data_IF_485973362536
#
_entry.id   IF_485973362536
#
_cell.length_a   1.000
_cell.length_b   1.000
_cell.length_c   1.000
_cell.angle_alpha   90.00
_cell.angle_beta   90.00
_cell.angle_gamma   90.00
#
_symmetry.space_group_name_H-M   'P 1'
#
loop_
_entity.id
_entity.type
_entity.pdbx_description
1 polymer ?
#
# COMPACT_ATOMS: atom_id res chain seq x y z
N UNK A 1 46.49 9.48 -42.10
CA UNK A 1 45.51 9.98 -42.59
C UNK A 1 44.64 11.25 -41.22
N UNK A 2 45.16 12.32 -40.94
CA UNK A 2 44.73 13.52 -40.04
C UNK A 2 43.51 13.63 -40.06
N UNK A 3 42.78 13.01 -39.28
CA UNK A 3 41.30 13.78 -38.68
C UNK A 3 41.09 14.56 -37.93
N UNK A 4 40.87 15.78 -38.44
CA UNK A 4 40.47 17.50 -38.14
C UNK A 4 39.99 17.44 -36.88
N UNK A 5 40.57 18.30 -35.66
CA UNK A 5 40.22 18.33 -34.45
C UNK A 5 38.47 18.52 -34.64
N UNK A 6 37.89 19.21 -35.10
CA UNK A 6 36.34 19.47 -35.59
C UNK A 6 35.78 18.29 -35.66
N UNK A 7 35.88 17.19 -36.02
CA UNK A 7 35.20 16.12 -36.28
C UNK A 7 35.06 15.27 -35.27
N UNK A 8 36.46 15.31 -34.17
CA UNK A 8 36.61 14.68 -32.97
C UNK A 8 35.84 15.23 -31.94
N UNK A 9 35.48 16.64 -31.96
CA UNK A 9 34.61 17.38 -30.97
C UNK A 9 33.08 17.35 -30.81
N UNK A 10 32.88 16.97 -32.41
CA UNK A 10 31.62 16.88 -32.84
C UNK A 10 31.25 15.70 -33.01
N UNK A 11 31.49 14.47 -33.14
CA UNK A 11 31.62 13.21 -32.34
C UNK A 11 31.48 12.88 -30.94
N UNK A 12 32.39 13.40 -30.51
CA UNK A 12 32.23 13.55 -28.79
C UNK A 12 30.77 14.44 -28.48
N UNK A 13 30.51 15.52 -29.11
CA UNK A 13 29.32 16.09 -28.34
C UNK A 13 28.14 15.16 -29.04
N UNK A 14 27.61 14.89 -29.78
CA UNK A 14 26.54 13.53 -30.42
C UNK A 14 26.97 12.49 -29.44
N UNK A 15 27.92 12.15 -29.10
CA UNK A 15 28.09 10.89 -28.29
C UNK A 15 27.50 10.91 -26.95
N UNK A 16 27.88 12.47 -25.93
CA UNK A 16 27.62 12.82 -24.96
C UNK A 16 25.64 13.38 -24.78
N UNK A 17 25.47 13.86 -26.22
CA UNK A 17 24.09 14.16 -26.51
C UNK A 17 23.19 13.23 -26.29
N UNK A 18 23.71 11.94 -27.15
CA UNK A 18 23.08 10.57 -27.10
C UNK A 18 22.77 9.52 -25.85
N UNK A 19 24.04 9.80 -24.88
CA UNK A 19 24.06 9.75 -23.66
C UNK A 19 23.11 9.84 -22.68
N UNK A 20 22.90 11.73 -22.95
CA UNK A 20 22.00 12.14 -21.82
C UNK A 20 20.49 11.85 -22.48
N UNK A 21 20.17 11.73 -23.65
CA UNK A 21 18.70 11.40 -23.95
C UNK A 21 18.64 9.79 -23.49
N UNK A 22 19.40 8.69 -23.22
CA UNK A 22 19.05 7.56 -23.09
C UNK A 22 18.95 7.41 -21.41
N UNK A 23 19.62 8.56 -20.70
CA UNK A 23 19.53 8.35 -19.49
C UNK A 23 18.12 9.37 -18.86
N UNK A 24 17.40 9.52 -19.45
CA UNK A 24 15.74 9.98 -18.96
C UNK A 24 14.80 8.86 -18.62
N UNK A 25 15.24 8.52 -17.80
CA UNK A 25 14.43 7.16 -17.27
C UNK A 25 12.99 8.01 -16.80
N UNK A 26 11.89 8.34 -17.11
CA UNK A 26 10.90 8.69 -16.78
C UNK A 26 10.07 7.59 -15.73
N UNK A 27 11.05 8.06 -14.24
CA UNK A 27 10.75 6.80 -13.79
C UNK A 27 8.87 6.76 -13.44
N UNK A 28 8.14 6.19 -14.40
CA UNK A 28 6.60 6.22 -14.08
C UNK A 28 6.07 6.10 -12.71
N UNK A 29 5.78 7.18 -12.02
CA UNK A 29 5.06 7.76 -11.32
C UNK A 29 3.59 6.78 -10.99
N UNK A 30 3.22 6.77 -9.90
CA UNK A 30 2.51 5.69 -9.54
C UNK A 30 0.99 6.42 -9.80
N UNK A 31 0.25 5.98 -11.02
CA UNK A 31 -1.15 6.67 -11.43
C UNK A 31 -1.89 6.37 -10.99
N UNK A 32 -3.25 7.08 -11.14
CA UNK A 32 -4.93 6.36 -10.17
C UNK A 32 -4.73 5.56 -11.48
N UNK A 33 -5.71 3.97 -11.68
CA UNK A 33 -5.93 3.13 -12.54
C UNK A 33 -7.50 3.51 -13.03
N UNK A 34 -8.32 3.83 -12.28
CA UNK A 34 -9.44 4.35 -12.47
C UNK A 34 -10.21 5.00 -11.48
N UNK A 35 -11.87 4.74 -11.25
CA UNK A 35 -12.75 5.24 -10.10
C UNK A 35 -13.71 4.23 -10.31
N UNK A 36 -14.23 4.08 -9.22
CA UNK A 36 -15.41 3.56 -8.47
C UNK A 36 -16.38 4.22 -7.90
N UNK A 37 -17.56 4.14 -8.23
CA UNK A 37 -18.75 4.64 -7.98
C UNK A 37 -19.36 4.19 -6.66
N UNK A 38 -19.47 4.69 -5.27
CA UNK A 38 -20.20 4.17 -4.08
C UNK A 38 -21.46 3.60 -4.60
N UNK A 39 -21.52 2.67 -3.81
CA UNK A 39 -23.29 2.13 -3.49
C UNK A 39 -23.24 2.25 -2.10
N UNK A 40 -24.61 2.17 -1.78
CA UNK A 40 -24.90 1.91 -0.53
C UNK A 40 -24.53 0.85 0.43
N UNK A 41 -24.00 0.39 1.46
CA UNK A 41 -24.46 -0.79 1.92
C UNK A 41 -25.76 -1.05 2.30
N UNK A 42 -26.49 -2.27 2.15
CA UNK A 42 -27.66 -3.12 2.39
C UNK A 42 -28.03 -2.86 4.08
N UNK A 43 -28.94 -2.58 4.42
CA UNK A 43 -29.20 -2.34 5.86
C UNK A 43 -27.91 -3.64 6.41
N UNK A 44 -27.51 -3.72 8.17
CA UNK A 44 -27.00 -4.51 8.73
C UNK A 44 -25.56 -4.57 7.93
N UNK A 45 -25.19 -3.79 7.10
CA UNK A 45 -23.73 -4.25 6.46
C UNK A 45 -22.89 -2.60 6.73
N UNK A 46 -21.31 -3.00 6.53
CA UNK A 46 -20.40 -1.90 6.55
C UNK A 46 -20.35 -2.05 8.17
N UNK A 47 -19.20 -2.70 8.43
CA UNK A 47 -18.73 -2.80 9.89
C UNK A 47 -17.66 -1.61 9.84
N UNK A 48 -18.27 -0.65 11.20
CA UNK A 48 -17.50 0.65 11.39
C UNK A 48 -16.66 0.48 12.81
N UNK A 49 -16.23 -1.00 12.73
CA UNK A 49 -14.85 -1.21 13.78
C UNK A 49 -13.57 -0.66 13.07
N UNK A 50 -13.01 -0.35 14.25
CA UNK A 50 -11.65 0.50 14.18
C UNK A 50 -12.05 1.60 12.96
N UNK A 51 -12.95 2.42 13.33
CA UNK A 51 -13.32 3.59 12.74
C UNK A 51 -13.25 3.39 11.09
N UNK A 52 -13.79 2.21 10.80
CA UNK A 52 -13.79 1.84 8.93
C UNK A 52 -15.05 2.75 8.96
N UNK A 53 -14.88 3.33 7.59
CA UNK A 53 -15.48 4.05 6.46
C UNK A 53 -16.45 3.29 5.77
N UNK A 54 -17.81 3.93 5.46
CA UNK A 54 -18.35 3.34 4.43
C UNK A 54 -18.49 4.02 2.93
N UNK A 55 -18.62 3.19 1.98
CA UNK A 55 -19.12 4.02 0.77
C UNK A 55 -20.45 4.79 1.00
N UNK A 56 -20.41 5.90 0.43
CA UNK A 56 -21.68 6.60 -0.16
C UNK A 56 -21.91 6.54 -1.49
N UNK A 57 -23.27 6.24 -1.47
CA UNK A 57 -24.12 6.28 -2.84
C UNK A 57 -23.93 7.91 -3.55
N UNK A 58 -23.21 7.12 -4.96
CA UNK A 58 -22.78 8.40 -6.36
C UNK A 58 -21.49 8.84 -5.83
N UNK A 59 -20.89 8.52 -4.67
CA UNK A 59 -19.24 9.33 -4.26
C UNK A 59 -18.49 8.44 -5.34
N UNK A 60 -17.82 9.32 -5.86
CA UNK A 60 -16.19 8.58 -7.00
C UNK A 60 -14.87 7.98 -5.72
N UNK A 61 -14.62 7.39 -6.03
CA UNK A 61 -13.32 6.37 -4.96
C UNK A 61 -12.36 6.35 -6.00
N UNK A 62 -10.98 6.99 -5.93
CA UNK A 62 -9.97 6.79 -7.32
C UNK A 62 -9.95 5.24 -6.45
N UNK A 63 -9.23 4.47 -7.35
CA UNK A 63 -8.61 2.91 -7.89
C UNK A 63 -7.26 3.56 -8.25
N UNK A 64 -6.16 2.02 -7.23
CA UNK A 64 -5.00 1.78 -7.67
C UNK A 64 -4.86 0.70 -8.04
N UNK A 65 -4.14 0.33 -9.07
CA UNK A 65 -3.22 -1.30 -9.69
C UNK A 65 -1.97 -1.19 -9.60
N UNK A 66 -1.45 0.18 -8.63
CA UNK A 66 0.36 0.33 -8.53
C UNK A 66 0.32 1.29 -6.76
N UNK A 67 1.65 1.20 -6.69
CA UNK A 67 1.76 1.53 -4.90
C UNK A 67 3.08 2.64 -4.84
N UNK A 68 3.45 2.97 -4.44
CA UNK A 68 4.71 4.00 -4.27
C UNK A 68 5.81 3.26 -4.59
N UNK A 69 7.34 3.87 -5.09
CA UNK A 69 8.22 2.67 -5.25
C UNK A 69 8.75 2.64 -3.92
N UNK A 70 8.82 0.82 -4.12
CA UNK A 70 10.00 0.42 -2.64
C UNK A 70 11.12 0.65 -2.59
N UNK A 71 11.92 0.90 -1.39
CA UNK A 71 13.20 1.01 -1.20
C UNK A 71 12.98 0.75 0.29
N UNK A 72 14.44 0.32 1.42
CA UNK A 72 15.03 0.37 2.47
C UNK A 72 14.32 1.28 3.30
N UNK A 73 13.67 2.60 2.54
CA UNK A 73 12.54 3.44 3.82
C UNK A 73 11.74 3.69 3.34
N UNK A 74 10.81 3.13 2.78
CA UNK A 74 9.37 3.05 2.31
C UNK A 74 8.36 3.86 3.26
N UNK A 75 8.01 5.22 2.52
CA UNK A 75 7.49 6.15 3.51
C UNK A 75 5.52 5.32 3.24
N UNK A 76 4.83 5.28 4.19
CA UNK A 76 3.61 4.94 3.95
C UNK A 76 2.64 5.21 5.11
N UNK A 77 1.43 5.13 4.97
CA UNK A 77 0.44 5.42 6.01
C UNK A 77 0.29 4.34 6.90
N UNK A 78 0.41 3.56 8.31
CA UNK A 78 -0.53 2.68 8.77
C UNK A 78 -1.72 3.34 9.62
N UNK A 79 -2.51 1.82 9.30
CA UNK A 79 -4.25 1.83 9.25
C UNK A 79 -4.14 1.12 10.45
N UNK A 80 -5.34 1.03 11.09
CA UNK A 80 -6.26 -0.31 12.04
C UNK A 80 -6.85 -0.76 11.57
N UNK A 81 -6.61 -2.35 11.49
CA UNK A 81 -7.68 -3.50 11.23
C UNK A 81 -7.70 -4.38 12.06
N UNK A 82 -8.71 -4.96 11.79
CA UNK A 82 -9.26 -6.46 12.05
C UNK A 82 -9.03 -7.40 11.61
N UNK A 83 -8.24 -8.52 11.91
CA UNK A 83 -8.22 -9.92 10.38
C UNK A 83 -9.19 -11.13 11.28
N UNK A 84 -10.09 -10.80 12.43
CA UNK A 84 -10.82 -11.60 13.06
C UNK A 84 -11.89 -11.88 11.55
N UNK A 85 -12.65 -13.13 12.16
CA UNK A 85 -13.97 -13.37 11.90
C UNK A 85 -14.71 -12.68 12.13
N UNK A 86 -15.52 -11.38 11.18
CA UNK A 86 -16.56 -10.90 11.67
C UNK A 86 -16.09 -9.28 11.70
N UNK A 87 -14.96 -9.18 12.24
CA UNK A 87 -14.30 -7.94 12.15
C UNK A 87 -14.47 -6.92 10.55
N UNK A 88 -13.79 -5.80 10.87
CA UNK A 88 -13.64 -4.60 9.42
C UNK A 88 -12.53 -4.93 8.39
N UNK A 89 -11.87 -6.29 8.96
CA UNK A 89 -11.23 -6.40 7.57
C UNK A 89 -11.63 -7.42 6.24
N UNK A 90 -13.13 -7.93 7.03
CA UNK A 90 -14.12 -8.57 6.37
C UNK A 90 -13.51 -10.06 6.39
N UNK A 91 -13.03 -10.20 4.88
CA UNK A 91 -13.21 -11.57 4.18
C UNK A 91 -12.04 -12.37 5.16
N UNK A 92 -11.67 -13.45 4.55
CA UNK A 92 -10.24 -14.55 4.97
C UNK A 92 -9.30 -13.76 3.68
N UNK A 93 -7.65 -13.25 4.75
CA UNK A 93 -6.76 -13.05 4.35
C UNK A 93 -6.02 -13.91 2.93
N UNK A 94 -5.96 -12.99 1.95
CA UNK A 94 -5.86 -13.59 0.93
C UNK A 94 -4.56 -14.06 0.65
N UNK A 95 -3.81 -14.60 1.66
CA UNK A 95 -2.17 -14.99 1.84
C UNK A 95 -2.37 -16.56 1.54
N UNK A 96 -3.44 -17.09 2.68
CA UNK A 96 -3.80 -18.27 3.53
C UNK A 96 -4.86 -18.88 3.26
N UNK A 97 -5.91 -17.69 2.85
CA UNK A 97 -7.45 -17.71 3.28
C UNK A 97 -7.87 -18.46 4.78
N UNK A 98 -6.84 -17.68 5.72
CA UNK A 98 -7.62 -17.51 6.61
C UNK A 98 -8.07 -16.03 7.45
N UNK A 99 -8.65 -16.25 9.31
CA UNK A 99 -8.71 -15.39 9.15
C UNK A 99 -7.75 -15.33 10.70
N UNK A 100 -7.06 -14.35 11.45
CA UNK A 100 -6.42 -14.27 12.19
C UNK A 100 -6.57 -13.70 13.83
N UNK A 101 -5.90 -13.67 14.53
CA UNK A 101 -5.80 -12.76 15.75
C UNK A 101 -5.33 -11.36 15.98
N UNK A 102 -5.81 -10.36 16.06
CA UNK A 102 -5.33 -9.42 15.74
C UNK A 102 -4.28 -9.09 17.32
N UNK A 103 -3.70 -10.31 18.07
CA UNK A 103 -2.69 -9.98 19.14
C UNK A 103 -1.45 -10.64 17.89
N UNK A 104 -1.64 -10.78 16.90
CA UNK A 104 -0.87 -11.26 15.78
C UNK A 104 0.29 -9.73 15.41
N UNK A 105 1.62 -10.30 14.71
CA UNK A 105 2.28 -9.10 14.44
C UNK A 105 2.10 -9.17 12.75
N UNK A 106 0.53 -8.76 12.45
CA UNK A 106 0.58 -9.21 11.11
C UNK A 106 -0.07 -7.94 10.06
N UNK A 107 0.18 -7.91 9.04
CA UNK A 107 -0.56 -6.49 8.23
C UNK A 107 -0.87 -6.86 7.32
N UNK A 108 -1.74 -6.24 6.40
CA UNK A 108 -2.00 -5.87 5.06
C UNK A 108 -1.17 -5.22 4.13
N UNK A 109 -1.10 -4.79 3.24
CA UNK A 109 -0.42 -4.43 2.13
C UNK A 109 -1.59 -3.63 1.05
N UNK A 110 -1.16 -2.62 0.54
CA UNK A 110 -1.89 -2.00 -0.66
C UNK A 110 -1.53 -2.58 -2.06
N UNK A 111 -2.87 -3.04 -2.72
CA UNK A 111 -2.59 -3.66 -4.17
C UNK A 111 -0.96 -3.34 -4.55
N UNK A 112 -0.43 -2.54 -4.91
CA UNK A 112 0.99 -2.60 -5.55
C UNK A 112 1.88 -3.01 -4.78
N UNK A 113 2.06 -2.99 -3.00
CA UNK A 113 2.97 -3.33 -2.26
C UNK A 113 2.08 -4.51 -2.35
N UNK A 114 1.14 -5.00 -2.01
CA UNK A 114 1.24 -6.66 -1.99
C UNK A 114 2.00 -7.20 -3.25
N UNK A 115 1.87 -6.86 -4.12
CA UNK A 115 2.46 -7.16 -5.56
C UNK A 115 2.45 -8.93 -5.97
N UNK A 116 1.16 -9.45 -6.12
CA UNK A 116 0.02 -10.46 -6.58
C UNK A 116 1.15 -11.60 -5.75
N UNK A 117 1.13 -11.40 -4.64
CA UNK A 117 1.29 -12.41 -3.28
C UNK A 117 2.40 -12.61 -2.76
N UNK A 118 3.68 -11.91 -3.59
CA UNK A 118 4.98 -11.80 -3.94
C UNK A 118 5.45 -11.71 -2.18
N UNK A 119 4.56 -11.15 -1.45
CA UNK A 119 5.34 -10.62 -0.12
C UNK A 119 4.44 -11.21 1.26
N UNK A 120 3.77 -12.45 0.45
CA UNK A 120 3.01 -13.52 1.02
C UNK A 120 3.69 -13.74 2.27
N UNK A 121 3.19 -14.40 3.56
CA UNK A 121 3.94 -14.80 4.70
C UNK A 121 5.28 -14.42 4.92
N UNK A 122 5.62 -13.58 4.03
CA UNK A 122 7.15 -12.33 4.15
C UNK A 122 7.00 -11.64 5.37
N UNK A 123 7.76 -10.98 6.20
CA UNK A 123 7.99 -9.93 7.03
C UNK A 123 8.91 -8.77 6.58
N UNK A 124 8.02 -7.59 7.13
CA UNK A 124 8.56 -6.27 7.11
C UNK A 124 8.83 -5.88 8.44
N UNK A 125 9.70 -4.81 7.91
CA UNK A 125 10.07 -3.73 9.27
C UNK A 125 9.39 -2.50 9.04
N UNK A 126 8.49 -2.19 10.36
CA UNK A 126 7.67 -1.32 10.09
C UNK A 126 8.44 0.02 11.33
N UNK A 127 8.61 0.78 10.76
CA UNK A 127 9.49 2.07 11.80
C UNK A 127 8.10 3.42 12.24
N UNK A 128 8.09 3.51 13.09
CA UNK A 128 6.78 4.78 13.50
C UNK A 128 7.02 5.08 14.73
N UNK A 129 6.66 6.07 15.51
CA UNK A 129 6.95 6.55 16.57
C UNK A 129 8.27 6.55 17.32
N UNK A 130 8.97 6.57 16.13
CA UNK A 130 10.72 5.93 16.86
C UNK A 130 10.55 5.02 17.68
N UNK A 131 9.76 3.84 17.31
CA UNK A 131 10.00 2.60 17.84
C UNK A 131 10.67 1.72 16.18
N UNK A 132 10.42 0.36 16.51
CA UNK A 132 10.50 -0.45 15.11
C UNK A 132 9.73 -1.84 15.85
N UNK A 133 8.84 -2.35 14.72
CA UNK A 133 8.68 -3.78 15.01
C UNK A 133 8.13 -4.70 13.42
N UNK A 134 8.74 -5.63 13.88
CA UNK A 134 8.40 -6.84 12.60
C UNK A 134 6.84 -7.53 12.50
N UNK A 135 6.72 -7.22 11.11
CA UNK A 135 5.63 -7.68 11.12
C UNK A 135 5.06 -8.98 9.57
N UNK A 136 4.52 -9.90 9.87
CA UNK A 136 3.91 -10.55 8.74
C UNK A 136 3.02 -9.95 7.82
N UNK A 137 3.34 -10.43 6.37
CA UNK A 137 2.33 -9.98 5.61
C UNK A 137 1.51 -11.30 5.32
N UNK A 138 0.22 -10.67 5.71
CA UNK A 138 -0.72 -11.70 5.28
C UNK A 138 -1.96 -11.35 4.02
N UNK A 139 -1.83 -10.65 4.76
CA UNK A 139 -3.34 -9.52 3.37
C UNK A 139 -2.79 -8.71 2.23
N UNK A 140 -4.14 -8.68 1.12
CA UNK A 140 -4.08 -7.34 0.67
C UNK A 140 -5.62 -6.34 1.15
N UNK A 141 -4.81 -5.01 0.93
CA UNK A 141 -5.43 -3.55 1.24
C UNK A 141 -5.68 -3.49 -0.19
N UNK A 142 -7.02 -3.98 -1.22
CA UNK A 142 -7.11 -3.84 -2.08
C UNK A 142 -7.77 -2.53 -2.44
N UNK A 143 -6.75 -2.16 -3.22
CA UNK A 143 -6.78 -0.44 -3.68
C UNK A 143 -7.72 -0.56 -5.35
N UNK A 144 -7.86 -1.78 -5.98
CA UNK A 144 -8.74 -1.72 -7.11
C UNK A 144 -10.07 -1.83 -6.96
N UNK A 145 -10.25 -2.38 -5.86
CA UNK A 145 -11.93 -2.50 -5.83
C UNK A 145 -12.26 -2.28 -4.32
N UNK A 146 -14.45 -2.88 -3.71
CA UNK A 146 -14.57 -1.79 -2.87
C UNK A 146 -16.08 -1.48 -2.98
N UNK A 147 -16.75 -0.88 -1.85
CA UNK A 147 -18.14 -0.59 -1.81
C UNK A 147 -19.18 -2.05 -2.36
N UNK A 148 -18.65 -3.11 -1.99
CA UNK A 148 -19.56 -4.29 -2.41
C UNK A 148 -19.35 -5.07 -0.87
N UNK A 149 -19.65 -6.58 -1.42
CA UNK A 149 -20.10 -7.20 -0.33
C UNK A 149 -18.97 -7.69 0.20
N UNK A 150 -17.83 -8.35 -0.85
CA UNK A 150 -16.93 -8.77 -0.52
C UNK A 150 -15.82 -7.94 0.54
N UNK A 151 -15.73 -6.50 0.20
CA UNK A 151 -15.00 -5.33 1.21
C UNK A 151 -15.88 -4.62 2.16
N UNK A 152 -16.83 -5.37 2.49
CA UNK A 152 -18.02 -5.11 4.05
C UNK A 152 -18.28 -3.40 3.43
N UNK A 153 -18.73 -3.21 1.74
CA UNK A 153 -19.04 -1.79 1.37
C UNK A 153 -17.59 -0.74 2.03
N UNK A 154 -16.75 -1.10 2.50
CA UNK A 154 -15.64 -0.33 2.30
C UNK A 154 -14.94 0.58 1.78
N UNK A 155 -14.77 1.93 1.46
CA UNK A 155 -14.24 2.29 0.34
C UNK A 155 -12.95 1.51 -0.56
N UNK A 156 -12.11 1.43 -1.57
CA UNK A 156 -11.21 1.08 -1.91
C UNK A 156 -9.67 1.42 -0.92
N UNK A 157 -9.09 0.71 -0.68
CA UNK A 157 -7.89 1.05 0.28
C UNK A 157 -6.99 2.45 -0.69
N UNK A 158 -6.32 3.19 -0.35
CA UNK A 158 -5.29 4.13 -0.46
C UNK A 158 -4.07 3.45 -1.32
N UNK A 159 -3.02 3.89 -1.80
CA UNK A 159 -2.26 3.06 -2.76
C UNK A 159 -0.73 2.97 -1.80
N UNK A 160 -0.73 3.47 -0.48
CA UNK A 160 0.40 3.46 0.10
C UNK A 160 0.42 3.22 1.53
N UNK A 161 -0.82 2.09 2.00
CA UNK A 161 -1.25 1.70 3.30
C UNK A 161 -0.50 0.99 3.20
N UNK A 162 0.02 0.17 4.98
CA UNK A 162 0.13 -1.08 5.36
C UNK A 162 -0.93 -0.96 6.27
N UNK A 163 -1.78 -1.55 6.39
CA UNK A 163 -2.82 -1.96 7.27
C UNK A 163 -2.85 -2.99 8.48
N UNK A 164 -2.95 -2.53 9.79
CA UNK A 164 -2.16 -3.53 11.17
C UNK A 164 -3.43 -3.69 11.95
N UNK A 165 -2.62 -4.61 12.32
CA UNK A 165 -3.26 -5.58 13.63
C UNK A 165 -3.05 -4.58 14.77
N UNK A 166 -4.21 -4.67 15.67
CA UNK A 166 -3.52 -3.85 17.02
C UNK A 166 -2.13 -4.63 18.15
N UNK A 167 -1.19 -5.14 17.76
CA UNK A 167 -0.60 -5.95 18.32
C UNK A 167 0.30 -4.94 17.62
N UNK A 168 0.63 -5.16 16.31
CA UNK A 168 1.59 -3.53 15.33
C UNK A 168 1.81 -1.86 15.85
N UNK A 169 0.41 -1.77 16.38
CA UNK A 169 0.63 -0.34 17.07
C UNK A 169 0.88 -0.98 18.44
N UNK A 170 0.56 -1.70 19.52
CA UNK A 170 1.05 -1.62 20.33
C UNK A 170 2.66 -2.05 20.54
N UNK A 171 3.29 -2.43 19.69
CA UNK A 171 4.71 -2.97 19.69
C UNK A 171 5.23 -1.24 19.41
N UNK A 172 4.31 -0.44 18.49
CA UNK A 172 5.09 1.12 17.63
C UNK A 172 4.56 1.85 19.42
N UNK A 173 3.91 1.05 20.33
CA UNK A 173 3.76 2.34 21.38
C UNK A 173 2.14 2.86 21.56
N UNK A 174 1.22 2.97 20.69
CA UNK A 174 0.96 3.87 20.35
C UNK A 174 -0.70 3.39 20.49
N UNK A 175 -1.23 3.66 21.90
CA UNK A 175 -2.96 3.07 22.09
C UNK A 175 -4.04 3.84 21.87
N UNK A 176 -4.98 3.38 22.11
CA UNK A 176 -6.26 3.83 22.39
C UNK A 176 -6.39 4.85 21.23
N UNK A 177 -7.09 5.86 21.46
CA UNK A 177 -7.84 7.27 20.51
C UNK A 177 -6.47 8.04 19.74
N UNK A 178 -5.02 7.28 19.96
CA UNK A 178 -3.69 7.72 19.17
C UNK A 178 -3.93 6.95 17.98
N UNK A 179 -4.24 5.66 17.78
CA UNK A 179 -4.54 4.85 16.80
C UNK A 179 -5.83 5.56 15.78
N UNK A 180 -5.56 5.02 14.41
CA UNK A 180 -6.20 5.67 13.14
C UNK A 180 -5.15 5.40 12.47
N UNK A 181 -4.74 6.79 12.40
CA UNK A 181 -3.46 6.82 10.84
C UNK A 181 -2.53 7.54 11.65
N UNK A 182 -1.21 6.97 11.02
CA UNK A 182 0.27 7.02 11.69
C UNK A 182 1.34 7.38 10.43
N UNK A 183 2.26 8.03 9.83
CA UNK A 183 3.27 8.13 9.10
C UNK A 183 4.06 7.18 9.05
N UNK A 184 4.47 6.48 8.99
CA UNK A 184 5.46 5.27 8.88
C UNK A 184 6.23 5.10 8.04
N UNK A 185 7.70 4.23 7.98
CA UNK A 185 8.33 3.96 7.23
C UNK A 185 8.53 2.17 6.96
N UNK A 186 9.03 1.72 6.32
CA UNK A 186 8.88 0.10 6.03
C UNK A 186 10.16 -0.33 5.00
N UNK A 187 10.43 -1.39 5.06
CA UNK A 187 11.11 -1.90 4.37
C UNK A 187 10.89 -3.92 4.63
N UNK A 188 11.25 -4.19 2.98
CA UNK A 188 11.72 -5.69 3.25
C UNK A 188 12.45 -6.67 4.33
N UNK A 189 12.52 -7.88 4.81
CA UNK A 189 12.67 -8.19 6.22
C UNK A 189 13.58 -8.96 5.86
#
# INVERSE_FOLDING_TARGET
MNMKPFSIIFLFTCFVLIITACFTVEADTCKPSGKLRGKKPPPGKCNHGHDSDCCQEGKLYTTYTCSPQVSGHTKAILTLNGFGSGEDGGGRCECDNQYHHDTELIVALSTGWFNKKKRCMNYINIHGNGKSVKAKVVDECDSTMGCDSDHDYQPPCQNNIVDASDAVWDALGVHGDQRGYMEIYWSDA
#
